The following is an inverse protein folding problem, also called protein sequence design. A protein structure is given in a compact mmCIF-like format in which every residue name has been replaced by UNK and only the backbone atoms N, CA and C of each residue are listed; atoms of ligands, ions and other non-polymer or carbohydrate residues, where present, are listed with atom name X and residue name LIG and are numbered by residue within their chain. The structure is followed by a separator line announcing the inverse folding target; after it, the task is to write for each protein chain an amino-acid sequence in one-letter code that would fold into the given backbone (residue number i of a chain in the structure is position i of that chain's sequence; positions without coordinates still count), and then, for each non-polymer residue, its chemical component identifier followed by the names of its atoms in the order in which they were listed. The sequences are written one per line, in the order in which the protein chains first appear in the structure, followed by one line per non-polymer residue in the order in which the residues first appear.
data_IF_004842550847
#
_entry.id   IF_004842550847
#
_cell.length_a   1.000
_cell.length_b   1.000
_cell.length_c   1.000
_cell.angle_alpha   90.00
_cell.angle_beta   90.00
_cell.angle_gamma   90.00
#
_symmetry.space_group_name_H-M   'P 1'
#
loop_
_entity.id
_entity.type
_entity.pdbx_description
1 polymer ?
#
# COMPACT_ATOMS: atom_id res chain seq x y z
N UNK A 1 16.82 74.05 15.53
CA UNK A 1 16.64 72.98 14.73
C UNK A 1 16.20 71.83 15.98
N UNK A 2 15.22 71.53 16.85
CA UNK A 2 14.75 70.85 17.68
C UNK A 2 14.44 69.25 17.66
N UNK A 3 15.19 68.30 17.79
CA UNK A 3 15.26 67.06 17.39
C UNK A 3 14.54 66.04 18.47
N UNK A 4 12.98 65.59 18.02
CA UNK A 4 12.30 64.99 18.32
C UNK A 4 13.08 63.37 18.56
N UNK A 5 13.05 63.15 20.08
CA UNK A 5 13.28 61.65 20.33
C UNK A 5 12.32 60.65 19.98
N UNK A 6 12.13 59.47 19.51
CA UNK A 6 11.15 58.73 19.38
C UNK A 6 11.53 57.56 20.19
N UNK A 7 10.94 57.26 21.34
CA UNK A 7 11.08 56.20 21.96
C UNK A 7 10.41 54.95 21.63
N UNK A 8 10.83 53.96 20.36
CA UNK A 8 10.15 53.20 20.51
C UNK A 8 10.17 51.56 21.70
N UNK A 9 9.25 51.22 22.24
CA UNK A 9 8.71 50.26 22.77
C UNK A 9 8.46 49.06 22.16
N UNK A 10 9.47 48.13 23.01
CA UNK A 10 9.09 46.79 21.80
C UNK A 10 8.35 45.92 22.83
N UNK A 11 6.94 45.89 22.13
CA UNK A 11 6.23 45.15 23.00
C UNK A 11 7.09 43.74 22.74
N UNK A 12 6.72 42.51 23.70
CA UNK A 12 7.41 41.15 23.60
C UNK A 12 6.59 40.53 23.92
N UNK A 13 5.38 39.93 23.26
CA UNK A 13 4.79 39.04 22.90
C UNK A 13 4.89 37.71 23.53
N UNK A 14 4.84 37.17 24.87
CA UNK A 14 4.65 35.54 24.89
C UNK A 14 4.04 34.51 24.24
N UNK A 15 4.87 33.69 23.30
CA UNK A 15 3.90 32.67 23.04
C UNK A 15 3.99 31.79 24.60
N UNK A 16 2.64 31.21 24.69
CA UNK A 16 2.88 29.77 25.66
C UNK A 16 2.95 28.83 25.41
N UNK A 17 3.11 28.00 25.75
CA UNK A 17 3.72 26.72 24.93
C UNK A 17 2.39 25.65 24.86
N UNK A 18 2.05 25.02 23.76
CA UNK A 18 0.72 24.97 22.70
C UNK A 18 0.79 23.14 23.88
N UNK A 19 -0.60 23.24 24.48
CA UNK A 19 -1.06 21.92 25.50
C UNK A 19 -0.71 20.74 24.41
N UNK A 20 -0.43 19.40 25.25
CA UNK A 20 0.31 18.14 24.30
C UNK A 20 -1.36 17.78 23.63
N UNK A 21 -1.38 17.01 23.11
CA UNK A 21 -2.55 16.17 22.60
C UNK A 21 -2.68 15.56 23.39
N UNK A 22 -4.12 15.26 23.27
CA UNK A 22 -4.86 13.92 24.20
C UNK A 22 -4.45 12.81 24.01
N UNK A 23 -4.03 11.77 24.76
CA UNK A 23 -3.75 10.31 24.24
C UNK A 23 -5.00 9.19 23.72
N UNK A 24 -4.48 9.52 22.97
CA UNK A 24 -5.72 8.58 22.02
C UNK A 24 -5.65 6.66 22.48
N UNK A 25 -6.36 6.29 22.96
CA UNK A 25 -6.56 4.90 23.55
C UNK A 25 -6.12 3.91 22.36
N UNK A 26 -5.11 3.01 22.60
CA UNK A 26 -4.67 2.14 21.38
C UNK A 26 -6.06 1.46 20.54
N UNK A 27 -6.21 1.82 19.33
CA UNK A 27 -7.05 1.41 18.99
C UNK A 27 -7.29 -0.48 18.75
N UNK A 28 -8.06 -1.36 19.49
CA UNK A 28 -8.42 -2.57 19.32
C UNK A 28 -8.59 -2.75 17.67
N UNK A 29 -8.10 -3.58 17.08
CA UNK A 29 -7.45 -3.81 16.02
C UNK A 29 -8.90 -4.90 16.39
N UNK A 30 -9.85 -5.04 15.40
CA UNK A 30 -10.93 -6.60 15.37
C UNK A 30 -9.86 -7.31 14.20
N UNK A 31 -9.75 -8.41 15.08
CA UNK A 31 -9.29 -9.43 14.81
C UNK A 31 -9.40 -10.10 13.37
N UNK A 32 -8.40 -10.02 12.59
CA UNK A 32 -9.01 -10.48 10.45
C UNK A 32 -8.66 -11.60 11.22
N UNK A 33 -9.64 -12.16 10.41
CA UNK A 33 -10.46 -13.73 10.10
C UNK A 33 -8.84 -14.61 9.48
N UNK A 34 -8.49 -15.91 10.02
CA UNK A 34 -6.80 -16.10 9.85
C UNK A 34 -7.33 -17.14 8.45
N UNK A 35 -6.16 -16.74 7.75
CA UNK A 35 -6.37 -16.97 5.90
C UNK A 35 -5.49 -18.50 6.05
N UNK A 36 -6.71 -19.38 6.00
CA UNK A 36 -6.36 -21.33 6.49
C UNK A 36 -5.54 -21.89 5.16
N UNK A 37 -4.85 -21.03 4.19
CA UNK A 37 -4.07 -21.16 2.72
C UNK A 37 -2.47 -21.84 3.37
N UNK A 38 -2.15 -22.48 4.44
CA UNK A 38 -0.56 -22.93 4.64
C UNK A 38 -0.10 -24.23 3.83
N UNK A 39 -0.18 -24.20 2.73
CA UNK A 39 0.39 -25.11 1.84
C UNK A 39 1.86 -25.25 1.71
N UNK A 40 2.57 -26.63 2.12
CA UNK A 40 3.62 -26.72 2.16
C UNK A 40 4.59 -26.52 0.56
N UNK A 41 5.43 -25.57 0.64
CA UNK A 41 6.29 -25.39 -0.76
C UNK A 41 7.17 -26.72 -0.87
N UNK A 42 6.93 -27.88 -2.06
CA UNK A 42 7.54 -28.69 -2.54
C UNK A 42 8.12 -27.85 -4.11
N UNK A 43 9.68 -28.24 -4.25
CA UNK A 43 10.17 -27.80 -5.70
C UNK A 43 9.98 -28.58 -6.97
N UNK A 44 9.13 -28.10 -7.81
CA UNK A 44 8.87 -28.83 -8.97
C UNK A 44 10.01 -28.44 -9.99
N UNK A 45 10.48 -29.83 -10.76
CA UNK A 45 11.52 -29.33 -12.06
C UNK A 45 10.75 -29.21 -13.40
N UNK A 46 10.89 -28.99 -14.09
CA UNK A 46 10.05 -28.41 -15.66
C UNK A 46 10.08 -29.32 -16.19
N UNK A 47 9.12 -29.55 -17.47
CA UNK A 47 8.39 -30.64 -18.17
C UNK A 47 7.50 -29.78 -19.11
N UNK A 48 8.16 -29.60 -20.32
CA UNK A 48 7.13 -28.57 -21.46
C UNK A 48 6.61 -29.79 -22.15
N UNK A 49 5.51 -29.53 -22.50
CA UNK A 49 4.56 -30.12 -23.46
C UNK A 49 3.49 -29.37 -23.87
N UNK A 50 3.60 -28.77 -25.10
CA UNK A 50 2.23 -28.10 -25.83
C UNK A 50 0.92 -28.59 -25.94
N UNK A 51 0.09 -28.44 -25.90
CA UNK A 51 -1.29 -28.97 -26.57
C UNK A 51 -2.38 -27.74 -26.52
N UNK A 52 -2.72 -27.18 -27.76
CA UNK A 52 -4.52 -26.36 -27.57
C UNK A 52 -5.16 -27.17 -27.60
N UNK A 53 -6.24 -26.42 -26.77
CA UNK A 53 -7.83 -26.96 -27.12
C UNK A 53 -8.55 -25.63 -26.00
N UNK A 54 -8.94 -24.67 -27.00
CA UNK A 54 -9.95 -23.90 -27.02
C UNK A 54 -11.50 -24.13 -26.63
N UNK A 55 -11.66 -22.83 -25.80
CA UNK A 55 -13.32 -22.92 -25.64
C UNK A 55 -13.67 -23.38 -24.24
N UNK A 56 -13.12 -22.32 -22.96
CA UNK A 56 -14.39 -21.90 -22.44
C UNK A 56 -13.96 -20.50 -22.32
N UNK A 57 -14.72 -19.41 -22.11
CA UNK A 57 -15.08 -17.94 -22.15
C UNK A 57 -14.21 -18.00 -20.80
N UNK A 58 -13.06 -17.59 -20.45
CA UNK A 58 -12.52 -17.36 -19.62
C UNK A 58 -12.68 -16.25 -19.44
N UNK A 59 -13.91 -16.04 -18.19
CA UNK A 59 -14.12 -14.63 -17.35
C UNK A 59 -12.69 -14.23 -17.67
N UNK A 60 -12.34 -13.45 -17.82
CA UNK A 60 -11.09 -12.25 -17.26
C UNK A 60 -11.25 -11.83 -16.20
N UNK A 61 -10.87 -12.65 -14.57
CA UNK A 61 -10.77 -12.44 -13.62
C UNK A 61 -9.80 -10.78 -13.67
N UNK A 62 -10.72 -9.83 -13.00
CA UNK A 62 -9.37 -8.78 -12.87
C UNK A 62 -8.55 -8.80 -11.78
N UNK A 63 -7.80 -9.65 -12.16
CA UNK A 63 -6.55 -9.88 -10.95
C UNK A 63 -5.36 -8.46 -11.05
N UNK A 64 -4.70 -8.85 -9.95
CA UNK A 64 -3.47 -8.01 -9.66
C UNK A 64 -2.56 -8.77 -10.31
N UNK A 65 -1.88 -9.94 -10.06
CA UNK A 65 -0.86 -10.34 -10.59
C UNK A 65 0.40 -9.90 -10.13
N UNK A 66 0.41 -9.68 -8.50
CA UNK A 66 1.36 -9.26 -8.18
C UNK A 66 2.26 -10.07 -7.50
N UNK A 67 3.94 -10.13 -8.12
CA UNK A 67 5.05 -11.82 -7.79
C UNK A 67 4.78 -11.38 -6.39
N UNK A 68 4.66 -10.60 -5.32
CA UNK A 68 4.61 -10.08 -4.10
C UNK A 68 3.53 -10.48 -3.25
N UNK A 69 2.30 -10.81 -3.72
CA UNK A 69 1.63 -10.56 -2.75
C UNK A 69 1.13 -11.66 -1.54
N UNK A 70 1.71 -12.93 -1.42
CA UNK A 70 1.55 -13.64 -0.77
C UNK A 70 2.45 -13.20 0.66
N UNK A 71 3.35 -12.13 0.56
CA UNK A 71 4.38 -11.89 1.62
C UNK A 71 4.71 -10.35 1.89
N UNK A 72 4.42 -9.75 0.48
CA UNK A 72 3.92 -8.24 1.25
C UNK A 72 3.08 -7.92 1.62
N UNK A 73 2.41 -6.54 3.10
CA UNK A 73 1.23 -6.39 3.56
C UNK A 73 0.98 -5.05 2.41
N UNK A 74 0.68 -5.08 0.98
CA UNK A 74 0.58 -4.07 0.51
C UNK A 74 -0.96 -4.43 -0.21
N UNK A 75 -1.10 -5.53 -0.53
CA UNK A 75 -2.87 -5.91 -1.32
C UNK A 75 -3.44 -7.14 -0.28
N UNK A 76 -4.65 -6.47 -0.30
CA UNK A 76 -5.55 -7.75 0.41
C UNK A 76 -5.99 -8.36 -0.21
N UNK A 77 -6.68 -8.28 -1.57
CA UNK A 77 -7.28 -8.90 -2.78
C UNK A 77 -6.19 -9.26 -4.11
N UNK A 78 -6.17 -10.02 -4.62
CA UNK A 78 -5.90 -10.77 -5.73
C UNK A 78 -6.69 -10.76 -7.30
N UNK A 79 -7.48 -11.31 -6.65
CA UNK A 79 -8.66 -11.58 -8.03
C UNK A 79 -10.31 -10.64 -7.61
N UNK A 80 -11.02 -10.74 -8.98
CA UNK A 80 -12.61 -9.77 -8.74
C UNK A 80 -12.38 -8.50 -8.12
N UNK A 81 -11.26 -7.92 -8.32
CA UNK A 81 -10.96 -6.32 -7.80
C UNK A 81 -11.60 -5.53 -8.73
N UNK A 82 -12.50 -5.18 -9.98
CA UNK A 82 -13.88 -4.88 -10.51
C UNK A 82 -15.34 -5.11 -9.65
N UNK A 83 -14.86 -6.26 -8.83
CA UNK A 83 -16.27 -6.67 -8.22
C UNK A 83 -15.79 -7.13 -6.15
N UNK A 84 -15.36 -6.13 -5.95
CA UNK A 84 -14.75 -6.74 -4.51
C UNK A 84 -15.94 -6.58 -3.66
N UNK A 85 -15.98 -7.91 -2.72
CA UNK A 85 -17.14 -8.28 -1.63
C UNK A 85 -18.06 -7.08 -0.83
N UNK A 86 -16.93 -5.97 -0.56
CA UNK A 86 -17.26 -4.82 -0.25
C UNK A 86 -18.15 -4.14 -0.97
N UNK A 87 -18.37 -4.31 -1.98
CA UNK A 87 -19.68 -3.47 -2.97
C UNK A 87 -20.90 -3.93 -2.28
N UNK A 88 -20.81 -5.02 -2.63
CA UNK A 88 -22.08 -6.00 -2.07
C UNK A 88 -22.98 -5.28 -0.98
N UNK A 89 -21.87 -4.93 0.24
CA UNK A 89 -21.83 -4.48 1.63
C UNK A 89 -22.58 -3.18 1.46
N UNK A 90 -21.80 -2.10 0.84
CA UNK A 90 -21.94 -1.13 0.62
C UNK A 90 -23.37 -0.67 0.16
N UNK A 91 -23.76 -1.53 -0.84
CA UNK A 91 -24.84 -1.80 -2.03
C UNK A 91 -26.16 -2.03 -1.13
N UNK A 92 -25.88 -2.97 -0.35
CA UNK A 92 -26.96 -3.08 0.62
C UNK A 92 -27.25 -1.85 2.35
N UNK A 93 -25.94 -1.89 2.47
CA UNK A 93 -25.94 -0.80 3.33
C UNK A 93 -26.80 0.63 3.11
N UNK A 94 -27.10 1.12 1.76
CA UNK A 94 -27.15 2.30 1.37
C UNK A 94 -28.64 2.24 0.55
N UNK A 95 -28.91 0.55 0.31
CA UNK A 95 -30.65 0.54 -0.09
C UNK A 95 -31.12 0.18 1.25
N UNK A 96 -30.55 -0.21 2.16
CA UNK A 96 -31.26 -0.16 3.62
C UNK A 96 -32.10 0.97 4.40
N UNK A 97 -31.06 1.77 3.83
CA UNK A 97 -31.38 3.38 3.94
C UNK A 97 -32.04 4.54 3.23
N UNK A 98 -32.52 3.95 1.93
CA UNK A 98 -33.79 4.56 1.14
C UNK A 98 -32.71 5.08 -0.30
N UNK A 99 -31.66 4.42 -0.16
CA UNK A 99 -30.09 5.54 -1.15
C UNK A 99 -30.28 4.00 -2.33
N UNK A 100 -31.26 3.44 -3.29
CA UNK A 100 -31.55 2.75 -4.69
C UNK A 100 -30.09 2.99 -5.77
N UNK A 101 -29.40 3.67 -5.84
CA UNK A 101 -28.72 4.12 -6.58
C UNK A 101 -27.51 4.57 -6.61
N UNK A 102 -26.51 3.24 -5.46
CA UNK A 102 -25.17 3.39 -5.69
C UNK A 102 -24.52 2.98 -6.51
N UNK A 103 -23.11 3.99 -6.61
CA UNK A 103 -22.55 3.87 -8.46
C UNK A 103 -21.12 3.81 -7.44
N UNK A 104 -20.60 3.40 -8.08
CA UNK A 104 -18.91 3.37 -7.54
C UNK A 104 -17.85 3.07 -9.03
N UNK A 105 -16.70 4.05 -8.80
CA UNK A 105 -16.09 4.38 -9.86
C UNK A 105 -14.39 3.61 -10.10
N UNK A 106 -14.00 2.78 -10.57
CA UNK A 106 -13.22 2.11 -10.88
C UNK A 106 -11.95 2.67 -11.44
N UNK A 107 -10.86 2.79 -11.15
CA UNK A 107 -9.81 3.32 -11.21
C UNK A 107 -8.69 2.62 -12.31
N UNK A 108 -7.57 2.75 -12.10
CA UNK A 108 -6.31 1.63 -13.06
C UNK A 108 -6.28 0.76 -12.24
N UNK A 109 -6.22 -0.90 -12.52
CA UNK A 109 -6.20 -1.85 -11.97
C UNK A 109 -4.60 -1.90 -11.43
N UNK A 110 -3.19 -1.39 -11.97
CA UNK A 110 -2.26 -1.48 -11.62
C UNK A 110 -1.88 0.35 -12.01
N UNK A 111 -0.34 0.43 -11.59
CA UNK A 111 0.59 1.39 -11.27
C UNK A 111 -0.80 2.85 -10.40
N UNK A 112 -1.50 2.56 -9.93
CA UNK A 112 -2.53 3.64 -9.43
C UNK A 112 -1.76 4.51 -8.04
N UNK A 113 -0.47 3.70 -7.24
CA UNK A 113 0.05 4.28 -6.12
C UNK A 113 1.24 5.33 -6.87
N UNK A 114 1.13 6.53 -6.95
CA UNK A 114 2.27 7.61 -7.04
C UNK A 114 3.15 7.82 -5.81
N UNK A 115 3.06 7.50 -4.92
CA UNK A 115 3.92 7.13 -3.58
C UNK A 115 3.56 6.31 -2.53
N UNK A 116 5.04 5.75 -2.15
CA UNK A 116 5.42 4.88 -2.06
C UNK A 116 6.47 5.05 -0.72
N UNK A 117 5.99 4.65 0.71
CA UNK A 117 6.55 4.88 2.08
C UNK A 117 7.74 3.07 2.27
N UNK A 118 9.06 3.33 1.71
CA UNK A 118 9.35 1.71 1.93
C UNK A 118 10.65 1.76 3.09
N UNK A 119 10.38 0.33 3.86
CA UNK A 119 11.59 0.28 4.56
C UNK A 119 12.49 0.00 3.69
N UNK A 120 13.75 -0.02 4.40
CA UNK A 120 15.07 -0.33 3.91
C UNK A 120 15.54 -1.22 5.26
N UNK A 121 16.11 -2.46 4.93
CA UNK A 121 17.24 -3.38 5.49
C UNK A 121 18.46 -4.07 5.15
N UNK A 122 18.86 -5.36 5.82
CA UNK A 122 19.87 -5.58 5.04
C UNK A 122 21.15 -5.26 5.27
N UNK A 123 22.28 -5.72 4.24
CA UNK A 123 23.45 -5.45 3.73
C UNK A 123 23.55 -4.19 2.60
N UNK A 124 24.52 -3.31 2.60
CA UNK A 124 24.66 -2.31 1.22
C UNK A 124 24.56 -3.38 0.04
N UNK A 125 25.73 -4.76 -0.05
CA UNK A 125 25.19 -5.91 -0.90
C UNK A 125 24.24 -6.91 -1.02
N UNK A 126 23.30 -6.92 -0.03
CA UNK A 126 22.05 -7.32 -0.19
C UNK A 126 21.01 -6.64 0.34
N UNK A 127 20.54 -4.74 -0.55
CA UNK A 127 19.72 -3.81 0.32
C UNK A 127 18.39 -5.03 0.39
N UNK A 128 17.70 -4.85 1.20
CA UNK A 128 15.99 -5.51 1.39
C UNK A 128 15.36 -3.68 1.16
N UNK A 129 14.28 -3.69 -0.15
CA UNK A 129 13.89 -2.17 -0.25
C UNK A 129 12.34 -2.56 -0.38
N UNK A 130 11.09 -2.16 0.51
CA UNK A 130 9.91 -2.67 0.60
C UNK A 130 8.94 -2.70 1.90
N UNK A 131 8.20 -3.39 1.76
CA UNK A 131 7.25 -3.24 3.25
C UNK A 131 7.07 -4.27 4.05
N UNK A 132 6.97 -4.41 4.88
CA UNK A 132 7.09 -4.90 6.06
C UNK A 132 6.05 -6.38 5.69
N UNK A 133 6.05 -7.82 6.12
CA UNK A 133 5.94 -8.83 5.93
C UNK A 133 4.48 -8.95 7.34
N UNK A 134 3.29 -9.00 6.54
CA UNK A 134 2.24 -8.95 7.60
C UNK A 134 2.26 -9.72 8.63
N UNK A 135 1.91 -8.88 9.94
CA UNK A 135 1.75 -9.39 11.48
C UNK A 135 4.10 -9.08 12.11
N UNK A 136 4.67 -8.39 11.29
CA UNK A 136 5.94 -8.51 11.86
C UNK A 136 6.71 -7.19 11.26
N UNK A 137 7.85 -7.06 11.88
CA UNK A 137 8.73 -6.30 11.40
C UNK A 137 10.04 -6.36 10.29
N UNK A 138 9.87 -7.75 9.91
CA UNK A 138 10.66 -8.11 8.74
C UNK A 138 10.54 -7.52 7.32
N UNK A 139 11.41 -7.01 6.83
CA UNK A 139 10.91 -6.35 5.45
C UNK A 139 11.06 -7.58 4.02
N UNK A 140 9.97 -7.45 3.34
CA UNK A 140 10.31 -8.39 1.69
C UNK A 140 10.39 -7.36 0.97
N UNK A 141 11.84 -7.77 0.30
CA UNK A 141 11.69 -7.13 -0.94
C UNK A 141 11.29 -6.97 -1.97
N UNK A 142 10.74 -6.12 -2.91
CA UNK A 142 9.27 -5.63 -3.21
C UNK A 142 9.87 -4.96 -4.73
N UNK A 143 10.44 -5.33 -5.81
CA UNK A 143 11.34 -4.44 -6.97
C UNK A 143 10.36 -4.27 -8.08
N UNK A 144 9.25 -5.10 -8.13
CA UNK A 144 8.29 -5.44 -9.21
C UNK A 144 6.62 -5.15 -8.56
N UNK A 145 6.56 -4.42 -7.45
CA UNK A 145 5.34 -4.28 -7.08
C UNK A 145 4.07 -3.35 -8.26
N UNK A 146 3.26 -4.15 -8.41
CA UNK A 146 2.08 -3.62 -9.38
C UNK A 146 0.95 -2.16 -9.54
N UNK A 147 0.96 -2.12 -7.85
CA UNK A 147 0.44 -1.31 -7.33
C UNK A 147 1.28 -0.09 -7.90
N UNK A 148 2.35 0.25 -7.63
CA UNK A 148 3.31 1.68 -8.13
C UNK A 148 3.78 1.95 -9.35
N UNK A 149 3.39 3.12 -9.39
CA UNK A 149 3.98 3.66 -10.74
C UNK A 149 4.84 2.99 -11.28
N UNK A 150 5.43 3.24 -12.39
CA UNK A 150 6.99 2.83 -12.90
C UNK A 150 7.92 3.38 -12.27
N UNK A 151 7.77 4.63 -12.01
CA UNK A 151 9.09 5.45 -11.75
C UNK A 151 9.39 5.12 -10.41
N UNK A 152 8.03 4.19 -9.53
CA UNK A 152 8.64 4.48 -8.17
C UNK A 152 9.81 3.11 -8.10
N UNK A 153 9.55 2.36 -8.76
CA UNK A 153 10.27 0.78 -8.80
C UNK A 153 11.20 0.99 -9.67
N UNK A 154 11.51 1.89 -10.68
CA UNK A 154 13.04 2.25 -11.33
C UNK A 154 13.41 2.93 -10.17
N UNK A 155 12.87 3.78 -9.47
CA UNK A 155 13.85 4.36 -8.35
C UNK A 155 14.09 3.52 -7.45
N UNK A 156 13.88 2.53 -7.12
CA UNK A 156 14.00 1.67 -6.21
C UNK A 156 15.53 0.96 -6.41
N UNK A 157 15.58 0.74 -8.08
CA UNK A 157 16.39 -0.09 -8.60
C UNK A 157 17.67 0.95 -8.37
N UNK A 158 17.54 1.90 -8.87
CA UNK A 158 18.40 2.92 -8.87
C UNK A 158 19.14 3.44 -7.80
N UNK A 159 18.62 3.22 -6.70
CA UNK A 159 18.27 3.16 -5.11
C UNK A 159 20.20 2.12 -4.45
N UNK A 160 19.53 1.08 -5.18
CA UNK A 160 20.21 0.01 -4.40
C UNK A 160 21.60 -0.17 -5.39
N UNK A 161 21.74 0.24 -6.59
CA UNK A 161 22.99 0.43 -7.49
C UNK A 161 23.74 1.87 -6.59
N UNK A 162 23.16 2.87 -5.95
CA UNK A 162 23.95 3.50 -5.06
C UNK A 162 24.31 3.30 -3.85
N UNK A 163 23.81 2.06 -3.40
CA UNK A 163 24.53 1.99 -2.14
C UNK A 163 25.16 1.30 -2.20
N UNK A 164 25.79 0.02 -3.60
CA UNK A 164 26.81 -0.63 -3.42
C UNK A 164 28.61 0.64 -3.56
N UNK A 165 28.49 1.89 -3.27
CA UNK A 165 29.37 2.41 -3.23
C UNK A 165 30.18 3.42 -1.77
#
# INVERSE_FOLDING_TARGET
MVAALLSVTFVTARLAPAAPPPRTEPYKNPRSPKNPNHLHLQPLSPSSSSSSSSSAASASSCALQCPHFQSCSGCTHEWDLDRPQVLEEVSKFFKDRGVADFSFDIGRLWEWRCRAKLAIRGTPEIPLVGLYQEGTHCVVDIPQCRAHHPSINAAVDLLKQGMLF
#
